data_IF_804116248778
#
_entry.id   IF_804116248778
#
_cell.length_a   1.000
_cell.length_b   1.000
_cell.length_c   1.000
_cell.angle_alpha   90.00
_cell.angle_beta   90.00
_cell.angle_gamma   90.00
#
_symmetry.space_group_name_H-M   'P 1'
#
loop_
_entity.id
_entity.type
_entity.pdbx_description
1 polymer ?
#
# COMPACT_ATOMS: atom_id res chain seq x y z
N UNK A 1 2.23 62.58 -14.54
CA UNK A 1 1.26 61.60 -14.39
C UNK A 1 1.27 60.33 -15.23
N UNK A 2 1.45 60.75 -16.69
CA UNK A 2 2.02 59.66 -17.56
C UNK A 2 3.30 58.84 -17.21
N UNK A 3 4.52 59.53 -17.02
CA UNK A 3 5.22 58.61 -16.30
C UNK A 3 5.62 57.67 -14.92
N UNK A 4 4.71 58.12 -14.20
CA UNK A 4 4.31 57.73 -12.48
C UNK A 4 3.03 56.46 -13.26
N UNK A 5 2.38 56.29 -13.97
CA UNK A 5 1.87 55.22 -14.44
C UNK A 5 2.11 54.57 -15.18
N UNK A 6 3.00 54.43 -16.01
CA UNK A 6 3.86 53.53 -16.76
C UNK A 6 4.79 52.79 -15.68
N UNK A 7 5.48 53.51 -14.63
CA UNK A 7 6.53 52.64 -13.66
C UNK A 7 5.92 51.92 -12.91
N UNK A 8 4.17 52.17 -12.72
CA UNK A 8 3.65 51.47 -11.45
C UNK A 8 3.31 50.10 -12.41
N UNK A 9 3.09 50.30 -13.61
CA UNK A 9 2.44 49.13 -14.73
C UNK A 9 3.51 48.51 -14.95
N UNK A 10 4.77 48.82 -15.27
CA UNK A 10 6.13 47.96 -15.68
C UNK A 10 6.39 47.28 -14.07
N UNK A 11 6.78 47.69 -12.95
CA UNK A 11 6.85 47.42 -11.30
C UNK A 11 5.70 46.12 -11.09
N UNK A 12 4.69 46.32 -11.28
CA UNK A 12 3.89 45.35 -10.99
C UNK A 12 3.84 44.56 -11.86
N UNK A 13 3.99 44.29 -13.12
CA UNK A 13 3.96 43.29 -14.21
C UNK A 13 5.85 42.38 -13.99
N UNK A 14 6.45 43.38 -13.54
CA UNK A 14 7.61 42.48 -13.52
C UNK A 14 7.65 41.51 -12.53
N UNK A 15 7.19 41.91 -11.10
CA UNK A 15 6.91 41.10 -9.93
C UNK A 15 5.99 39.90 -10.38
N UNK A 16 4.60 40.23 -11.33
CA UNK A 16 4.18 39.15 -11.93
C UNK A 16 4.80 38.20 -12.53
N UNK A 17 5.90 38.47 -13.39
CA UNK A 17 6.61 37.80 -14.22
C UNK A 17 7.85 37.22 -13.51
N UNK A 18 7.82 37.27 -12.29
CA UNK A 18 8.81 37.04 -11.95
C UNK A 18 8.43 35.72 -10.34
N UNK A 19 7.05 35.97 -9.82
CA UNK A 19 6.13 34.82 -9.58
C UNK A 19 5.95 33.94 -10.69
N UNK A 20 5.50 34.32 -11.47
CA UNK A 20 4.87 33.18 -13.19
C UNK A 20 6.35 32.34 -13.01
N UNK A 21 7.93 32.92 -13.71
CA UNK A 21 8.96 32.26 -13.45
C UNK A 21 9.42 31.75 -12.61
N UNK A 22 9.16 31.89 -10.81
CA UNK A 22 9.43 30.99 -10.27
C UNK A 22 8.99 29.84 -9.49
N UNK A 23 7.49 29.80 -10.10
CA UNK A 23 6.74 28.68 -10.06
C UNK A 23 7.07 27.77 -11.15
N UNK A 24 7.26 28.75 -12.17
CA UNK A 24 7.63 27.31 -12.88
C UNK A 24 9.58 26.92 -12.75
N UNK A 25 10.29 27.46 -12.09
CA UNK A 25 11.46 27.21 -11.96
C UNK A 25 11.37 26.07 -10.90
N UNK A 26 10.27 26.06 -10.50
CA UNK A 26 10.54 25.15 -8.70
C UNK A 26 9.45 24.19 -9.24
N UNK A 27 8.82 23.93 -10.54
CA UNK A 27 8.56 23.01 -11.32
C UNK A 27 9.19 22.20 -12.07
N UNK A 28 10.55 22.78 -12.21
CA UNK A 28 11.65 22.17 -13.44
C UNK A 28 12.78 21.57 -12.57
N UNK A 29 12.74 21.59 -11.43
CA UNK A 29 14.29 20.44 -10.88
C UNK A 29 13.94 19.27 -11.27
N UNK A 30 15.15 19.17 -11.83
CA UNK A 30 15.39 17.43 -13.08
C UNK A 30 16.31 16.08 -12.44
N UNK A 31 15.80 15.30 -12.48
CA UNK A 31 16.63 14.07 -11.39
C UNK A 31 17.26 13.27 -12.95
N UNK A 32 18.36 12.94 -12.69
CA UNK A 32 18.97 11.75 -13.70
C UNK A 32 18.69 10.24 -13.31
N UNK A 33 18.15 9.78 -14.37
CA UNK A 33 17.70 8.18 -13.76
C UNK A 33 19.13 7.45 -14.37
N UNK A 34 19.11 6.51 -13.84
CA UNK A 34 20.46 5.38 -14.28
C UNK A 34 20.57 5.04 -15.45
N UNK A 35 19.61 5.20 -16.47
CA UNK A 35 20.11 4.99 -18.03
C UNK A 35 20.37 6.10 -18.87
N UNK A 36 20.14 7.58 -17.39
CA UNK A 36 21.13 8.77 -17.90
C UNK A 36 19.59 9.54 -18.93
N UNK A 37 18.35 9.56 -18.74
CA UNK A 37 16.93 10.17 -19.21
C UNK A 37 16.55 11.27 -17.96
N UNK A 38 16.42 12.29 -18.15
CA UNK A 38 16.22 13.40 -17.48
C UNK A 38 14.83 13.75 -17.28
N UNK A 39 14.43 13.57 -16.17
CA UNK A 39 12.64 13.27 -15.54
C UNK A 39 12.58 14.35 -14.46
N UNK A 40 11.54 15.17 -15.00
CA UNK A 40 11.50 16.13 -13.84
C UNK A 40 10.93 15.57 -12.54
N UNK A 41 11.56 16.29 -11.41
CA UNK A 41 11.80 15.74 -9.93
C UNK A 41 10.52 15.79 -9.18
N UNK A 42 9.35 16.55 -9.42
CA UNK A 42 8.14 16.59 -9.05
C UNK A 42 7.13 14.84 -9.69
N UNK A 43 7.46 14.48 -11.02
CA UNK A 43 6.64 13.04 -11.42
C UNK A 43 7.72 11.86 -10.50
N UNK A 44 8.99 12.40 -10.19
CA UNK A 44 10.32 11.35 -9.40
C UNK A 44 9.54 11.37 -8.03
N UNK A 45 9.27 12.13 -7.47
CA UNK A 45 9.09 12.69 -5.78
C UNK A 45 7.45 12.19 -5.47
N UNK A 46 6.15 12.00 -6.84
CA UNK A 46 5.12 11.78 -6.87
C UNK A 46 5.30 10.18 -6.55
N UNK A 47 5.78 9.41 -7.61
CA UNK A 47 5.95 7.93 -7.92
C UNK A 47 6.71 7.25 -6.35
N UNK A 48 7.88 7.86 -5.91
CA UNK A 48 8.35 7.72 -4.17
C UNK A 48 7.01 7.67 -3.76
N UNK A 49 6.15 8.93 -3.77
CA UNK A 49 5.49 8.94 -2.63
C UNK A 49 4.27 7.76 -2.66
N UNK A 50 3.53 7.52 -3.75
CA UNK A 50 2.85 6.79 -4.26
C UNK A 50 3.50 5.49 -3.73
N UNK A 51 4.92 4.68 -3.92
CA UNK A 51 5.32 3.46 -3.84
C UNK A 51 4.80 3.29 -1.94
N UNK A 52 5.48 4.48 -1.38
CA UNK A 52 5.40 4.47 -0.02
C UNK A 52 4.15 4.33 0.78
N UNK A 53 3.00 5.04 -0.10
CA UNK A 53 1.60 4.70 0.33
C UNK A 53 0.97 2.93 0.23
N UNK A 54 1.54 2.54 -1.00
CA UNK A 54 0.92 1.61 -1.63
C UNK A 54 1.94 0.51 -0.48
N UNK A 55 2.83 0.27 -0.27
CA UNK A 55 3.22 -0.72 0.29
C UNK A 55 3.03 -0.69 2.14
N UNK A 56 2.38 0.93 2.41
CA UNK A 56 1.83 1.01 3.75
C UNK A 56 0.79 0.17 3.62
N UNK A 57 -0.10 0.02 2.47
CA UNK A 57 -1.14 -0.14 2.15
C UNK A 57 -1.39 -1.89 2.46
N UNK A 58 -0.40 -2.35 1.50
CA UNK A 58 -0.26 -3.73 2.06
C UNK A 58 0.27 -4.29 3.30
N UNK A 59 0.68 -3.67 4.23
CA UNK A 59 1.00 -4.08 4.79
C UNK A 59 -0.03 -3.95 6.33
N UNK A 60 -1.04 -2.91 5.85
CA UNK A 60 -2.15 -2.70 6.88
C UNK A 60 -3.13 -3.76 6.60
N UNK A 61 -3.27 -4.27 5.61
CA UNK A 61 -4.16 -4.99 4.86
C UNK A 61 -3.53 -6.66 5.38
N UNK A 62 -2.01 -7.02 5.27
CA UNK A 62 -1.91 -8.15 5.94
C UNK A 62 -1.55 -8.38 7.18
N UNK A 63 -1.87 -7.24 7.72
CA UNK A 63 -1.81 -6.87 8.60
C UNK A 63 -3.32 -7.19 9.75
N UNK A 64 -3.86 -6.92 9.29
CA UNK A 64 -5.84 -6.62 9.68
C UNK A 64 -5.97 -8.47 8.65
N UNK A 65 -5.66 -8.70 7.77
CA UNK A 65 -6.16 -10.41 7.39
C UNK A 65 -5.71 -11.13 7.85
N UNK A 66 -4.31 -11.12 8.54
CA UNK A 66 -3.29 -12.26 9.03
C UNK A 66 -3.02 -11.86 10.43
N UNK A 67 -3.19 -10.99 10.77
CA UNK A 67 -2.79 -11.15 12.20
C UNK A 67 -4.22 -11.12 12.70
N UNK A 68 -4.42 -12.15 13.53
CA UNK A 68 -6.04 -12.89 14.08
C UNK A 68 -6.03 -13.49 15.26
N UNK A 69 -6.56 -13.06 16.42
CA UNK A 69 -6.89 -14.08 17.12
C UNK A 69 -8.44 -14.13 17.61
N UNK A 70 -8.62 -14.77 18.47
CA UNK A 70 -10.53 -14.82 18.85
C UNK A 70 -10.99 -13.48 19.64
N UNK A 71 -10.09 -12.74 19.96
CA UNK A 71 -10.12 -11.22 20.14
C UNK A 71 -10.58 -10.32 19.49
N UNK A 72 -9.56 -10.27 18.25
CA UNK A 72 -10.04 -9.49 17.29
C UNK A 72 -10.28 -9.76 15.89
N UNK A 73 -10.55 -11.13 15.67
CA UNK A 73 -10.66 -11.29 14.10
C UNK A 73 -11.59 -10.89 13.31
N UNK A 74 -12.77 -10.83 14.30
CA UNK A 74 -14.01 -9.76 13.52
C UNK A 74 -13.64 -8.45 12.53
N UNK A 75 -13.33 -7.61 13.77
CA UNK A 75 -12.92 -6.35 13.48
C UNK A 75 -11.55 -5.93 12.97
N UNK A 76 -10.71 -6.96 12.46
CA UNK A 76 -9.73 -6.86 11.62
C UNK A 76 -10.14 -7.67 10.34
N UNK A 77 -10.70 -8.56 10.06
CA UNK A 77 -11.40 -8.85 8.84
C UNK A 77 -12.08 -7.74 8.41
N UNK A 78 -13.19 -7.08 8.74
CA UNK A 78 -13.94 -6.53 8.72
C UNK A 78 -13.09 -5.35 7.65
N UNK A 79 -11.88 -4.36 8.52
CA UNK A 79 -10.93 -3.56 8.04
C UNK A 79 -10.43 -3.97 6.90
N UNK A 80 -10.17 -5.43 6.64
CA UNK A 80 -9.19 -5.62 5.97
C UNK A 80 -10.27 -5.71 4.40
N UNK A 81 -11.22 -6.31 4.74
CA UNK A 81 -12.20 -6.26 2.79
C UNK A 81 -12.84 -4.88 2.84
N UNK A 82 -12.06 -3.84 3.89
CA UNK A 82 -12.29 -2.47 3.08
C UNK A 82 -11.04 -2.13 2.08
N UNK A 83 -10.19 -3.16 2.41
CA UNK A 83 -8.80 -2.66 1.46
C UNK A 83 -9.16 -3.42 0.17
N UNK A 84 -9.64 -4.22 0.05
CA UNK A 84 -10.06 -4.97 -1.37
C UNK A 84 -11.02 -5.12 -1.84
N UNK A 85 -11.63 -5.76 -2.87
CA UNK A 85 -12.69 -5.34 -3.80
C UNK A 85 -12.87 -7.16 -3.44
N UNK A 86 -13.65 -7.86 -4.45
CA UNK A 86 -14.42 -9.07 -4.07
C UNK A 86 -13.32 -10.30 -4.61
N UNK A 87 -12.20 -10.25 -4.71
CA UNK A 87 -11.57 -11.24 -4.76
C UNK A 87 -10.67 -11.09 -3.38
N UNK A 88 -10.61 -10.87 -2.31
CA UNK A 88 -10.26 -10.63 -0.76
C UNK A 88 -11.92 -11.47 -0.41
N UNK A 89 -13.11 -10.83 -0.67
CA UNK A 89 -14.09 -11.17 -0.30
C UNK A 89 -14.15 -12.77 -0.25
N UNK A 90 -14.21 -13.02 -1.75
CA UNK A 90 -14.29 -14.30 -2.48
C UNK A 90 -12.90 -15.22 -1.07
N UNK A 91 -12.03 -14.52 -0.76
CA UNK A 91 -10.71 -15.59 0.02
C UNK A 91 -11.30 -15.66 1.16
N UNK A 92 -11.82 -14.77 1.85
CA UNK A 92 -12.08 -14.84 3.44
C UNK A 92 -13.53 -15.84 2.99
N UNK A 93 -14.72 -15.70 2.38
CA UNK A 93 -15.58 -16.89 2.46
C UNK A 93 -15.02 -18.10 2.15
N UNK A 94 -14.00 -18.51 1.11
CA UNK A 94 -13.48 -19.60 1.41
C UNK A 94 -12.79 -20.22 2.55
N UNK A 95 -12.09 -19.46 3.24
CA UNK A 95 -11.51 -19.86 4.44
C UNK A 95 -12.33 -19.60 5.82
N UNK A 96 -13.56 -19.20 5.38
CA UNK A 96 -14.67 -19.65 6.74
C UNK A 96 -15.57 -20.82 6.01
N UNK A 97 -15.79 -21.14 4.34
CA UNK A 97 -16.32 -22.42 4.20
C UNK A 97 -15.37 -23.53 4.75
N UNK A 98 -14.01 -22.81 5.07
CA UNK A 98 -13.11 -24.14 4.94
C UNK A 98 -12.61 -24.15 6.72
N UNK A 99 -13.21 -23.61 7.15
CA UNK A 99 -13.60 -24.00 9.38
C UNK A 99 -12.32 -22.95 10.02
N UNK A 100 -11.31 -22.23 8.67
CA UNK A 100 -10.40 -21.78 9.25
C UNK A 100 -10.42 -20.99 10.73
N UNK A 101 -11.49 -19.87 10.83
CA UNK A 101 -11.45 -19.20 11.52
C UNK A 101 -12.62 -20.05 12.46
N UNK A 102 -13.59 -20.60 12.21
CA UNK A 102 -14.14 -21.60 13.20
C UNK A 102 -12.52 -22.60 14.49
N UNK A 103 -12.00 -23.00 13.60
CA UNK A 103 -10.31 -23.61 14.34
C UNK A 103 -9.95 -22.57 15.19
N UNK A 104 -9.70 -21.11 14.42
CA UNK A 104 -9.00 -19.92 15.16
C UNK A 104 -10.14 -19.83 16.52
N UNK A 105 -11.40 -19.68 16.69
CA UNK A 105 -11.65 -19.90 17.55
C UNK A 105 -12.12 -21.00 18.86
N UNK A 106 -12.13 -22.15 18.09
CA UNK A 106 -12.29 -23.26 19.03
C UNK A 106 -11.00 -23.68 19.96
N UNK A 107 -10.05 -23.33 19.08
CA UNK A 107 -8.89 -24.05 19.56
C UNK A 107 -7.91 -22.77 20.13
N UNK A 108 -8.58 -22.00 20.28
CA UNK A 108 -7.82 -20.55 20.90
C UNK A 108 -6.72 -20.09 19.67
N UNK A 109 -6.68 -20.37 18.71
CA UNK A 109 -5.42 -20.09 18.01
C UNK A 109 -5.07 -18.59 17.98
N UNK A 110 -3.38 -18.15 17.90
CA UNK A 110 -3.07 -16.98 18.22
C UNK A 110 -2.02 -16.94 16.33
N UNK A 111 -2.89 -16.33 15.51
CA UNK A 111 -2.42 -16.35 14.19
C UNK A 111 -1.29 -14.90 14.34
N UNK A 112 -0.09 -15.04 14.51
CA UNK A 112 0.52 -13.55 14.83
C UNK A 112 1.59 -13.33 13.78
N UNK A 113 1.56 -12.25 13.25
CA UNK A 113 2.55 -11.84 11.93
C UNK A 113 3.70 -11.35 12.40
N UNK A 114 4.74 -11.71 12.01
CA UNK A 114 5.81 -11.52 12.33
C UNK A 114 7.37 -10.46 11.53
N UNK A 115 6.52 -10.97 9.90
CA UNK A 115 7.06 -9.78 9.41
C UNK A 115 5.99 -9.70 7.97
N UNK A 116 6.05 -9.08 7.38
CA UNK A 116 5.50 -8.44 5.86
C UNK A 116 6.44 -7.79 5.26
N UNK A 117 6.92 -8.49 4.10
CA UNK A 117 8.20 -8.13 3.10
C UNK A 117 7.15 -7.66 1.70
N UNK A 118 7.20 -6.67 0.98
CA UNK A 118 6.23 -6.30 -0.29
C UNK A 118 7.03 -5.67 -1.09
N UNK A 119 7.11 -6.27 -2.45
CA UNK A 119 7.70 -5.61 -3.56
C UNK A 119 6.18 -5.30 -4.52
N UNK A 120 6.61 -4.26 -4.73
CA UNK A 120 5.70 -3.41 -6.10
C UNK A 120 6.51 -3.66 -7.49
N UNK A 121 5.82 -4.19 -8.43
CA UNK A 121 6.35 -3.95 -9.73
C UNK A 121 5.51 -2.91 -10.62
N UNK A 122 5.74 -2.14 -11.51
CA UNK A 122 4.73 -1.04 -12.35
C UNK A 122 5.37 -1.59 -13.15
N UNK A 123 4.35 -2.14 -14.82
CA UNK A 123 4.26 -2.48 -16.00
C UNK A 123 3.06 -1.21 -17.05
N UNK A 124 3.62 -0.36 -17.68
CA UNK A 124 2.66 0.31 -18.12
C UNK A 124 1.33 0.86 -17.73
N UNK A 125 1.90 1.43 -16.58
CA UNK A 125 0.53 1.87 -15.49
C UNK A 125 -0.30 1.04 -14.18
N UNK A 126 0.20 -0.11 -14.84
CA UNK A 126 -0.39 -1.36 -14.30
C UNK A 126 0.55 -1.39 -12.94
N UNK A 127 0.00 -1.39 -11.66
CA UNK A 127 0.35 -1.86 -10.32
C UNK A 127 0.17 -3.43 -9.58
N UNK A 128 1.05 -4.35 -9.45
CA UNK A 128 0.85 -5.60 -9.46
C UNK A 128 1.93 -5.59 -7.86
N UNK A 129 1.95 -6.66 -7.06
CA UNK A 129 2.63 -6.87 -5.80
C UNK A 129 2.58 -8.28 -5.19
N UNK A 130 3.97 -8.49 -5.14
CA UNK A 130 4.46 -9.49 -4.12
C UNK A 130 4.99 -9.47 -2.89
N UNK A 131 3.62 -10.05 -2.09
CA UNK A 131 4.28 -10.01 -0.62
C UNK A 131 4.58 -11.68 -0.28
N UNK A 132 5.38 -11.11 0.89
CA UNK A 132 6.21 -12.54 1.66
C UNK A 132 5.26 -12.15 2.98
N UNK A 133 4.92 -12.84 3.83
CA UNK A 133 4.17 -12.80 5.10
C UNK A 133 4.63 -14.41 5.86
N UNK A 134 5.07 -13.79 6.70
CA UNK A 134 5.80 -14.56 8.04
C UNK A 134 4.73 -14.72 9.12
N UNK A 135 4.44 -15.84 9.52
CA UNK A 135 3.28 -15.83 10.88
C UNK A 135 3.61 -16.68 11.63
N UNK A 136 3.41 -17.07 12.77
CA UNK A 136 3.43 -18.18 13.35
C UNK A 136 1.70 -18.23 13.35
N UNK A 137 1.73 -19.91 14.08
CA UNK A 137 -0.50 -20.43 14.64
C UNK A 137 0.57 -20.59 15.97
N UNK A 138 0.23 -20.01 17.15
CA UNK A 138 0.09 -20.85 18.58
C UNK A 138 -0.40 -21.12 18.86
N UNK A 139 -0.95 -22.52 18.86
CA UNK A 139 -1.54 -23.56 19.97
C UNK A 139 -1.56 -24.11 21.00
N UNK A 140 -1.38 -23.27 21.95
CA UNK A 140 -0.56 -23.18 23.64
C UNK A 140 0.40 -23.81 23.58
N UNK A 141 1.03 -24.99 23.51
CA UNK A 141 2.11 -25.87 23.54
C UNK A 141 2.66 -26.00 22.28
N UNK A 142 2.50 -25.88 20.99
CA UNK A 142 3.09 -25.83 19.80
C UNK A 142 3.42 -24.27 19.03
N UNK A 143 4.20 -23.76 18.65
CA UNK A 143 4.39 -22.44 17.65
C UNK A 143 4.96 -23.16 16.46
N UNK A 144 3.93 -23.02 15.48
CA UNK A 144 4.39 -23.32 14.11
C UNK A 144 4.60 -22.37 12.95
N UNK A 145 5.81 -21.79 12.67
CA UNK A 145 5.71 -21.06 11.41
C UNK A 145 5.68 -21.39 10.35
N UNK A 146 4.76 -19.81 9.41
CA UNK A 146 4.56 -20.20 8.42
C UNK A 146 5.09 -19.14 7.25
N UNK A 147 5.21 -19.26 6.00
CA UNK A 147 5.81 -18.38 5.23
C UNK A 147 4.61 -18.44 4.27
N UNK A 148 4.19 -17.65 3.75
CA UNK A 148 2.93 -17.11 2.83
C UNK A 148 3.56 -16.15 1.26
N UNK A 149 3.48 -16.32 0.57
CA UNK A 149 3.23 -16.11 -0.55
C UNK A 149 2.45 -15.54 -1.30
N UNK A 150 2.09 -14.05 -1.10
CA UNK A 150 0.10 -13.65 -1.96
C UNK A 150 1.18 -12.30 -3.03
N UNK A 151 -0.16 -12.80 -4.48
CA UNK A 151 0.45 -12.07 -5.02
C UNK A 151 -1.20 -11.31 -5.64
N UNK A 152 -0.96 -9.82 -6.04
CA UNK A 152 -2.27 -9.22 -6.94
C UNK A 152 -2.30 -8.05 -7.38
N UNK A 153 -2.94 -7.07 -7.46
CA UNK A 153 -3.21 -5.96 -8.14
C UNK A 153 -3.13 -4.43 -7.66
N UNK A 154 -2.82 -3.45 -7.39
CA UNK A 154 -2.96 -2.11 -6.93
C UNK A 154 -3.71 -1.40 -8.29
N UNK A 155 -4.68 -0.80 -7.91
CA UNK A 155 -5.71 0.37 -8.38
C UNK A 155 -5.76 1.19 -7.95
N UNK A 156 -5.95 2.89 -7.85
CA UNK A 156 -6.41 3.73 -7.24
C UNK A 156 -7.96 3.89 -7.06
N UNK A 157 -8.05 4.39 -6.21
CA UNK A 157 -9.55 4.81 -6.13
C UNK A 157 -9.86 5.62 -4.91
N UNK A 158 -11.43 6.52 -5.05
CA UNK A 158 -11.58 7.83 -3.79
C UNK A 158 -10.89 7.71 -2.50
N UNK A 159 -10.51 8.14 -2.13
CA UNK A 159 -10.11 7.83 -0.59
C UNK A 159 -11.41 8.20 0.77
N UNK A 160 -11.45 7.17 1.42
CA UNK A 160 -12.43 7.50 2.24
C UNK A 160 -11.83 7.40 3.72
N UNK A 161 -12.38 7.84 4.63
CA UNK A 161 -11.55 8.50 5.99
C UNK A 161 -12.92 7.76 6.45
N UNK A 162 -12.57 6.72 7.60
CA UNK A 162 -11.55 6.25 8.37
C UNK A 162 -11.06 4.92 7.35
N UNK A 163 -12.07 4.41 6.50
CA UNK A 163 -12.22 2.85 6.05
C UNK A 163 -10.58 2.75 4.77
N UNK A 164 -10.39 3.68 4.16
CA UNK A 164 -9.43 3.48 3.07
C UNK A 164 -9.07 4.84 3.13
N UNK A 165 -7.78 5.09 3.86
CA UNK A 165 -7.22 6.51 3.26
C UNK A 165 -6.38 6.91 2.56
N UNK A 166 -6.06 5.65 2.24
CA UNK A 166 -4.44 5.19 1.14
C UNK A 166 -5.62 5.63 -0.29
N UNK A 167 -6.50 5.78 -0.62
CA UNK A 167 -7.15 5.60 -1.72
C UNK A 167 -7.00 4.56 -2.79
N UNK A 168 -5.85 3.70 -2.31
CA UNK A 168 -5.61 2.05 -2.89
C UNK A 168 -6.92 1.09 -2.99
N UNK A 169 -7.08 0.02 -3.87
CA UNK A 169 -7.97 -1.26 -3.67
C UNK A 169 -7.05 -2.23 -4.08
N UNK A 170 -7.11 -3.69 -3.60
CA UNK A 170 -6.49 -4.74 -3.72
C UNK A 170 -7.27 -5.33 -4.70
N UNK A 171 -6.86 -5.75 -5.65
CA UNK A 171 -7.54 -6.89 -6.65
C UNK A 171 -6.66 -7.81 -7.07
N UNK A 172 -7.71 -8.94 -7.56
CA UNK A 172 -7.22 -9.83 -8.01
C UNK A 172 -5.85 -10.60 -7.39
N UNK A 173 -6.09 -10.84 -5.89
CA UNK A 173 -5.59 -11.53 -4.90
C UNK A 173 -5.17 -12.97 -4.91
N UNK A 174 -4.30 -13.34 -4.66
CA UNK A 174 -4.03 -14.94 -4.72
C UNK A 174 -3.20 -14.82 -3.82
N UNK A 175 -3.30 -16.16 -2.95
CA UNK A 175 -2.23 -17.18 -1.85
C UNK A 175 -1.79 -18.12 -3.01
N UNK A 176 -0.33 -17.63 -3.07
CA UNK A 176 0.59 -18.19 -4.06
C UNK A 176 0.84 -19.80 -3.18
N UNK A 177 1.26 -19.54 -2.36
CA UNK A 177 2.06 -20.71 -1.47
C UNK A 177 2.10 -20.24 -0.12
N UNK A 178 1.88 -21.75 0.81
CA UNK A 178 1.82 -21.61 1.95
C UNK A 178 3.05 -22.57 2.69
N UNK A 179 4.49 -22.32 3.19
CA UNK A 179 5.16 -23.24 3.25
C UNK A 179 4.93 -23.61 5.15
N UNK A 180 5.12 -24.49 5.74
CA UNK A 180 5.24 -23.89 6.88
C UNK A 180 7.50 -24.61 6.81
N UNK A 181 7.80 -23.36 7.54
CA UNK A 181 9.19 -23.39 7.87
C UNK A 181 9.33 -24.21 8.73
N UNK A 182 10.30 -25.38 9.13
CA UNK A 182 11.01 -26.24 9.89
C UNK A 182 12.27 -25.62 10.73
N UNK A 183 11.99 -25.49 11.80
CA UNK A 183 13.08 -25.13 12.95
C UNK A 183 14.00 -26.25 12.36
N UNK A 184 15.09 -25.71 11.30
CA UNK A 184 16.05 -27.06 11.18
C UNK A 184 17.51 -26.21 11.76
N UNK A 185 17.73 -26.34 13.13
CA UNK A 185 18.81 -26.35 14.55
C UNK A 185 19.96 -26.32 13.68
#
# INVERSE_FOLDING_TARGET
MAVVACALLSSTFSVWMVFNTNQKALNSAFAINTDGSIIPLKLVTQKENFRVEALAHLELFHNYFYNIDASNYERNLEKALWLGNSSVDNLYRQKKADGVYNRLLQYSLVQKVLSIDSRINENNGSYSFTTTTIFEINRGSIIDTYELVSTGNLIMVDRNFPNNPHGLLITNYFENTLKKLNDES
#
